data_IF_562320304694
#
_entry.id   IF_562320304694
#
_cell.length_a   1.000
_cell.length_b   1.000
_cell.length_c   1.000
_cell.angle_alpha   90.00
_cell.angle_beta   90.00
_cell.angle_gamma   90.00
#
_symmetry.space_group_name_H-M   'P 1'
#
loop_
_entity.id
_entity.type
_entity.pdbx_description
1 polymer ?
#
# COMPACT_ATOMS: atom_id res chain seq x y z
N UNK A 1 12.45 0.29 -38.90
CA UNK A 1 11.86 1.55 -38.18
C UNK A 1 12.61 1.92 -37.45
N UNK A 2 13.49 3.18 -37.80
CA UNK A 2 13.99 4.08 -36.78
C UNK A 2 13.43 4.82 -35.77
N UNK A 3 12.60 4.47 -34.69
CA UNK A 3 12.15 5.29 -33.57
C UNK A 3 12.92 6.71 -33.24
N UNK A 4 12.38 7.64 -32.98
CA UNK A 4 13.25 8.86 -32.23
C UNK A 4 13.21 8.67 -31.06
N UNK A 5 14.32 8.16 -30.14
CA UNK A 5 14.11 7.52 -28.78
C UNK A 5 13.65 8.73 -28.27
N UNK A 6 14.82 9.75 -27.95
CA UNK A 6 14.15 10.79 -27.77
C UNK A 6 13.16 11.71 -27.49
N UNK A 7 12.49 12.12 -28.45
CA UNK A 7 11.46 12.61 -28.33
C UNK A 7 9.76 11.92 -27.88
N UNK A 8 9.82 10.55 -28.28
CA UNK A 8 9.88 9.11 -27.71
C UNK A 8 9.79 9.60 -26.18
N UNK A 9 11.03 9.59 -25.62
CA UNK A 9 11.15 9.79 -24.13
C UNK A 9 10.57 11.08 -23.22
N UNK A 10 10.79 12.36 -24.21
CA UNK A 10 10.16 13.37 -23.52
C UNK A 10 9.04 13.36 -23.83
N UNK A 11 8.16 12.85 -24.65
CA UNK A 11 6.60 12.45 -24.89
C UNK A 11 5.66 11.78 -23.74
N UNK A 12 6.82 10.92 -23.02
CA UNK A 12 6.11 10.00 -21.90
C UNK A 12 6.37 10.93 -21.25
N UNK A 13 7.83 11.51 -21.05
CA UNK A 13 7.89 11.94 -19.51
C UNK A 13 6.93 13.49 -19.31
N UNK A 14 6.34 14.28 -20.13
CA UNK A 14 5.57 14.96 -20.07
C UNK A 14 4.37 14.34 -19.63
N UNK A 15 3.71 13.11 -20.07
CA UNK A 15 2.40 11.94 -20.07
C UNK A 15 2.73 11.79 -18.78
N UNK A 16 3.92 11.18 -18.01
CA UNK A 16 4.00 11.37 -16.80
C UNK A 16 3.65 12.31 -15.77
N UNK A 17 4.08 13.06 -16.07
CA UNK A 17 4.45 14.90 -15.16
C UNK A 17 2.94 14.72 -15.28
N UNK A 18 2.13 15.28 -16.24
CA UNK A 18 0.33 15.53 -16.25
C UNK A 18 -0.26 14.54 -15.16
N UNK A 19 0.09 13.19 -15.59
CA UNK A 19 -0.69 12.40 -14.62
C UNK A 19 -0.24 12.23 -13.26
N UNK A 20 0.88 13.04 -12.83
CA UNK A 20 1.58 13.12 -11.36
C UNK A 20 0.44 14.05 -10.77
N UNK A 21 0.56 15.51 -12.09
CA UNK A 21 -0.16 16.74 -11.36
C UNK A 21 -1.86 16.46 -10.79
N UNK A 22 -2.67 15.13 -12.22
CA UNK A 22 -3.68 15.09 -12.12
C UNK A 22 -4.31 14.32 -10.66
N UNK A 23 -3.09 13.03 -10.40
CA UNK A 23 -3.64 12.81 -9.02
C UNK A 23 -3.13 13.21 -7.52
N UNK A 24 -2.20 14.41 -7.96
CA UNK A 24 -1.77 15.25 -6.58
C UNK A 24 -2.81 15.76 -5.90
N UNK A 25 -4.09 16.46 -6.22
CA UNK A 25 -5.05 16.96 -5.25
C UNK A 25 -5.64 15.55 -4.45
N UNK A 26 -5.62 14.14 -5.07
CA UNK A 26 -6.11 13.25 -4.52
C UNK A 26 -5.30 12.25 -3.20
N UNK A 27 -4.23 12.77 -3.72
CA UNK A 27 -3.02 12.39 -2.31
C UNK A 27 -3.46 13.29 -0.98
N UNK A 28 -3.59 14.64 -1.38
CA UNK A 28 -3.23 15.56 -0.84
C UNK A 28 -4.94 15.61 0.01
N UNK A 29 -5.58 15.45 -0.55
CA UNK A 29 -7.52 14.64 0.18
C UNK A 29 -6.92 13.81 1.44
N UNK A 30 -6.17 12.51 0.68
CA UNK A 30 -6.46 11.45 1.72
C UNK A 30 -5.35 11.82 2.58
N UNK A 31 -4.14 12.37 2.50
CA UNK A 31 -3.54 12.69 3.40
C UNK A 31 -4.11 13.77 4.47
N UNK A 32 -4.99 14.26 4.32
CA UNK A 32 -5.85 15.02 5.10
C UNK A 32 -6.94 14.41 6.17
N UNK A 33 -7.20 13.71 5.21
CA UNK A 33 -8.02 12.37 5.65
C UNK A 33 -7.32 11.58 6.44
N UNK A 34 -5.97 11.22 6.46
CA UNK A 34 -5.56 10.07 7.30
C UNK A 34 -5.38 10.85 8.54
N UNK A 35 -5.07 12.00 8.48
CA UNK A 35 -4.52 13.03 9.70
C UNK A 35 -6.14 13.07 10.60
N UNK A 36 -6.54 13.48 10.35
CA UNK A 36 -8.10 13.30 10.93
C UNK A 36 -8.37 12.02 11.60
N UNK A 37 -8.08 10.97 10.70
CA UNK A 37 -8.47 9.47 11.21
C UNK A 37 -7.36 9.23 12.73
N UNK A 38 -5.50 9.72 12.57
CA UNK A 38 -4.92 9.89 13.18
C UNK A 38 -5.16 10.60 14.30
N UNK A 39 -5.38 11.74 14.96
CA UNK A 39 -6.16 12.62 15.40
C UNK A 39 -7.09 12.41 16.74
N UNK A 40 -8.00 11.38 15.68
CA UNK A 40 -9.34 10.67 16.79
C UNK A 40 -9.13 9.68 17.07
N UNK A 41 -7.51 9.43 17.27
CA UNK A 41 -7.56 8.30 17.74
C UNK A 41 -7.47 6.76 17.30
N UNK A 42 -8.30 6.78 15.91
CA UNK A 42 -9.71 5.69 15.54
C UNK A 42 -8.25 4.51 15.29
N UNK A 43 -6.70 4.81 14.28
CA UNK A 43 -6.03 4.05 13.95
C UNK A 43 -5.38 3.70 15.06
N UNK A 44 -5.29 3.90 16.04
CA UNK A 44 -4.70 3.06 17.50
C UNK A 44 -5.61 2.31 17.80
N UNK A 45 -6.48 2.60 18.38
CA UNK A 45 -8.00 1.82 18.61
C UNK A 45 -7.90 0.17 17.67
N UNK A 46 -7.82 0.83 16.09
CA UNK A 46 -8.15 -0.53 15.30
C UNK A 46 -6.71 -1.18 15.16
N UNK A 47 -5.21 -0.44 14.68
CA UNK A 47 -4.43 -0.93 15.33
C UNK A 47 -4.78 -2.15 16.20
N UNK A 48 -5.02 -1.64 17.47
CA UNK A 48 -4.76 -2.44 18.58
C UNK A 48 -5.67 -3.57 18.48
N UNK A 49 -7.17 -3.51 18.23
CA UNK A 49 -8.23 -3.96 17.71
C UNK A 49 -7.61 -5.84 17.12
N UNK A 50 -7.35 -5.01 16.01
CA UNK A 50 -6.59 -6.20 14.93
C UNK A 50 -5.16 -6.68 15.20
N UNK A 51 -4.27 -6.05 15.90
CA UNK A 51 -2.92 -6.67 16.21
C UNK A 51 -2.90 -7.68 17.23
N UNK A 52 -3.97 -7.96 17.79
CA UNK A 52 -4.34 -9.15 18.77
C UNK A 52 -4.26 -10.79 17.58
N UNK A 53 -5.09 -9.88 16.89
CA UNK A 53 -5.35 -11.22 15.63
C UNK A 53 -3.89 -10.91 14.83
N UNK A 54 -3.13 -10.28 14.69
CA UNK A 54 -1.92 -10.29 13.74
C UNK A 54 -0.90 -10.95 14.64
N UNK A 55 -0.71 -10.47 15.97
CA UNK A 55 0.33 -10.58 17.10
C UNK A 55 1.06 -12.40 16.64
N UNK A 56 0.13 -13.50 16.01
CA UNK A 56 0.87 -14.65 15.95
C UNK A 56 1.63 -14.21 13.87
N UNK A 57 1.63 -13.58 13.09
CA UNK A 57 2.13 -13.28 12.56
C UNK A 57 3.33 -12.23 12.36
N UNK A 58 3.70 -12.14 13.82
CA UNK A 58 4.70 -10.88 14.07
C UNK A 58 4.48 -9.38 13.56
N UNK A 59 3.97 -9.15 12.87
CA UNK A 59 3.36 -7.48 12.15
C UNK A 59 2.67 -6.51 13.42
N UNK A 60 4.12 -5.88 13.40
CA UNK A 60 4.04 -5.05 14.64
C UNK A 60 2.74 -4.26 14.56
N UNK A 61 1.67 -3.60 15.84
CA UNK A 61 0.58 -3.53 15.63
C UNK A 61 0.77 -2.11 14.98
N UNK A 62 1.65 -0.99 15.42
CA UNK A 62 1.69 0.37 14.35
C UNK A 62 1.51 -0.21 12.94
N UNK A 63 2.07 -1.39 12.16
CA UNK A 63 1.91 -1.65 11.09
C UNK A 63 0.70 -1.73 10.14
N UNK A 64 -0.20 -2.54 11.05
CA UNK A 64 -1.78 -2.97 10.87
C UNK A 64 -2.40 -2.36 9.94
N UNK A 65 -2.52 -0.89 10.43
CA UNK A 65 -3.56 0.14 9.75
C UNK A 65 -2.62 -0.26 8.06
N UNK A 66 -1.53 0.29 7.80
CA UNK A 66 -1.14 0.01 6.46
C UNK A 66 -1.48 -1.14 5.82
N UNK A 67 -1.29 -2.43 6.65
CA UNK A 67 -1.29 -3.61 5.77
C UNK A 67 -2.99 -4.06 5.57
N UNK A 68 -3.73 -3.69 6.18
CA UNK A 68 -5.20 -3.70 5.57
C UNK A 68 -5.29 -2.74 4.97
N UNK A 69 -5.34 -1.23 5.30
CA UNK A 69 -5.66 -0.07 3.90
C UNK A 69 -4.81 -0.64 2.45
N UNK A 70 -3.79 -1.14 3.00
CA UNK A 70 -3.10 -1.79 1.86
C UNK A 70 -4.06 -2.64 0.49
N UNK A 71 -4.40 -3.82 1.00
CA UNK A 71 -5.35 -4.42 0.19
C UNK A 71 -6.61 -4.17 -0.20
N UNK A 72 -7.04 -2.85 0.04
CA UNK A 72 -8.00 -1.98 -0.59
C UNK A 72 -7.62 -0.89 -1.25
N UNK A 73 -6.70 0.45 -1.37
CA UNK A 73 -6.36 1.39 -1.72
C UNK A 73 -4.67 1.42 -1.42
N UNK A 74 -4.09 1.65 -2.32
CA UNK A 74 -3.25 2.04 -3.02
C UNK A 74 -2.31 3.08 -2.38
N UNK A 75 -3.38 4.43 -2.68
CA UNK A 75 -3.30 6.11 -2.63
C UNK A 75 -3.57 5.94 -1.09
N UNK A 76 -4.37 5.06 -0.22
CA UNK A 76 -4.64 5.36 1.10
C UNK A 76 -3.83 4.86 2.01
N UNK A 77 -2.98 3.54 1.37
CA UNK A 77 -1.82 2.87 1.89
C UNK A 77 -0.33 3.89 1.84
N UNK A 78 -0.35 4.56 0.70
CA UNK A 78 0.97 5.37 0.23
C UNK A 78 1.15 6.56 1.68
N UNK A 79 -0.45 7.07 1.80
CA UNK A 79 -0.64 8.32 2.88
C UNK A 79 -0.31 7.83 4.22
N UNK A 80 -0.51 6.61 4.64
CA UNK A 80 -0.29 5.95 5.51
C UNK A 80 1.06 5.71 6.07
N UNK A 81 1.62 5.35 4.61
CA UNK A 81 3.27 5.24 4.91
C UNK A 81 3.80 6.79 4.76
N UNK A 82 3.19 7.51 4.35
CA UNK A 82 4.08 9.00 4.47
C UNK A 82 3.96 9.46 5.60
N UNK A 83 2.72 9.34 6.59
CA UNK A 83 2.16 9.67 7.90
C UNK A 83 3.23 9.21 9.07
N UNK A 84 3.77 7.62 8.63
CA UNK A 84 4.33 7.27 9.67
C UNK A 84 6.07 7.09 9.23
N UNK A 85 6.31 7.70 8.42
CA UNK A 85 7.53 8.18 7.67
C UNK A 85 8.16 9.40 8.28
N UNK A 86 6.67 9.86 8.33
CA UNK A 86 7.06 11.68 9.46
C UNK A 86 7.07 11.38 10.91
N UNK A 87 6.50 10.26 11.09
CA UNK A 87 6.62 10.05 12.86
C UNK A 87 7.81 9.24 13.48
N UNK A 88 8.00 8.02 12.45
CA UNK A 88 8.89 7.17 12.95
C UNK A 88 10.31 7.45 12.32
N UNK A 89 10.44 7.76 11.12
CA UNK A 89 11.75 7.91 10.57
C UNK A 89 11.43 7.01 9.21
N UNK A 90 12.10 7.32 8.09
CA UNK A 90 12.29 5.99 7.10
C UNK A 90 12.76 5.00 7.44
N UNK A 91 14.34 5.53 7.72
CA UNK A 91 15.36 4.11 8.60
C UNK A 91 14.86 3.66 10.02
N UNK A 92 13.62 4.02 10.54
CA UNK A 92 13.14 3.02 11.87
C UNK A 92 12.95 1.77 10.86
N UNK A 93 12.78 0.81 12.28
CA UNK A 93 12.24 -0.48 12.29
C UNK A 93 10.63 -0.33 11.41
N UNK A 94 10.38 0.49 11.71
CA UNK A 94 8.77 0.46 11.66
C UNK A 94 8.28 1.50 9.69
N UNK A 95 9.72 2.17 9.67
CA UNK A 95 9.34 2.71 7.85
C UNK A 95 10.37 1.75 7.33
N UNK A 96 11.46 0.95 7.88
CA UNK A 96 12.10 0.16 6.56
C UNK A 96 10.90 -1.14 6.59
N UNK A 97 10.06 -1.74 7.65
CA UNK A 97 9.01 -2.58 7.46
C UNK A 97 8.00 -2.59 6.73
N UNK A 98 7.77 -1.18 6.89
CA UNK A 98 6.20 -0.36 5.61
C UNK A 98 6.74 -0.14 4.29
N UNK A 99 8.14 0.04 4.13
CA UNK A 99 8.60 0.18 2.79
C UNK A 99 8.59 -1.64 1.83
N UNK A 100 8.93 -2.36 2.77
CA UNK A 100 9.25 -3.57 2.20
C UNK A 100 7.61 -3.96 2.16
N UNK A 101 6.78 -4.19 3.05
CA UNK A 101 5.52 -4.22 2.95
C UNK A 101 4.62 -3.64 1.64
N UNK A 102 5.18 -2.52 1.14
CA UNK A 102 4.89 -2.00 0.29
C UNK A 102 5.16 -2.32 -0.88
N UNK A 103 5.94 -2.59 -1.14
CA UNK A 103 6.65 -3.35 -2.39
C UNK A 103 6.54 -4.60 -2.95
N UNK A 104 6.12 -5.43 -1.71
CA UNK A 104 5.87 -7.15 -2.14
C UNK A 104 4.30 -7.13 -1.55
N UNK A 105 3.72 -6.76 -1.47
CA UNK A 105 2.24 -6.59 -1.66
C UNK A 105 1.36 -5.92 -2.77
N UNK A 106 0.08 -6.51 -2.99
CA UNK A 106 -0.62 -5.74 -3.99
C UNK A 106 -1.98 -5.11 -3.47
N UNK A 107 -2.61 -4.25 -3.82
CA UNK A 107 -4.52 -4.19 -3.61
C UNK A 107 -5.05 -4.93 -4.19
N UNK A 108 -5.34 -6.07 -3.41
CA UNK A 108 -5.98 -7.02 -3.99
C UNK A 108 -7.44 -6.78 -4.29
N UNK A 109 -8.01 -6.38 -3.91
CA UNK A 109 -9.16 -5.89 -4.12
C UNK A 109 -9.52 -5.08 -5.45
N UNK A 110 -8.61 -4.20 -5.39
CA UNK A 110 -8.88 -3.20 -6.61
C UNK A 110 -8.54 -3.99 -7.86
N UNK A 111 -6.84 -4.80 -7.71
CA UNK A 111 -6.60 -5.19 -9.08
C UNK A 111 -7.79 -6.36 -9.07
N UNK A 112 -8.35 -7.43 -8.58
CA UNK A 112 -9.44 -8.44 -8.70
C UNK A 112 -10.05 -7.35 -9.68
N UNK A 113 -10.79 -6.42 -8.94
CA UNK A 113 -12.04 -5.90 -9.40
C UNK A 113 -11.57 -4.99 -10.86
N UNK A 114 -10.59 -4.61 -10.90
CA UNK A 114 -10.19 -4.46 -12.46
C UNK A 114 -9.87 -5.26 -13.46
N UNK A 115 -9.46 -6.07 -13.51
CA UNK A 115 -9.01 -7.72 -13.98
C UNK A 115 -9.68 -8.09 -14.48
N UNK A 116 -10.51 -8.43 -13.38
CA UNK A 116 -11.66 -9.54 -13.82
C UNK A 116 -13.16 -8.84 -13.94
N UNK A 117 -13.35 -7.41 -13.97
CA UNK A 117 -13.85 -6.67 -14.60
C UNK A 117 -13.71 -6.52 -16.00
N UNK A 118 -12.64 -5.99 -16.48
CA UNK A 118 -12.06 -6.04 -17.74
C UNK A 118 -12.57 -7.79 -18.76
N UNK A 119 -12.50 -8.53 -18.32
CA UNK A 119 -12.74 -10.07 -18.85
C UNK A 119 -13.83 -10.57 -18.19
N UNK A 120 -14.54 -9.90 -17.64
CA UNK A 120 -16.30 -9.94 -17.00
C UNK A 120 -16.01 -11.23 -16.65
N UNK A 121 -15.13 -12.03 -15.84
CA UNK A 121 -15.01 -12.90 -14.78
C UNK A 121 -15.79 -12.67 -13.89
N UNK A 122 -16.61 -13.64 -13.22
CA UNK A 122 -17.76 -13.36 -11.99
C UNK A 122 -17.35 -14.69 -11.10
N UNK A 123 -16.65 -15.24 -11.03
CA UNK A 123 -16.90 -16.29 -10.05
C UNK A 123 -15.01 -16.62 -10.34
N UNK A 124 -14.79 -15.79 -8.79
CA UNK A 124 -13.09 -15.90 -8.43
C UNK A 124 -12.84 -16.99 -8.24
N UNK A 125 -13.36 -18.09 -7.53
CA UNK A 125 -12.89 -19.14 -7.22
C UNK A 125 -11.85 -19.30 -6.26
N UNK A 126 -10.44 -19.55 -6.03
CA UNK A 126 -10.13 -19.63 -5.31
C UNK A 126 -8.49 -18.33 -5.36
N UNK A 127 -8.89 -17.47 -6.02
CA UNK A 127 -7.75 -16.23 -6.55
C UNK A 127 -8.06 -15.28 -5.32
N UNK A 128 -9.44 -14.88 -5.03
CA UNK A 128 -8.96 -13.95 -3.35
C UNK A 128 -8.21 -14.47 -2.06
N UNK A 129 -8.68 -16.02 -1.69
CA UNK A 129 -8.15 -16.59 -0.93
C UNK A 129 -6.66 -16.90 -0.80
N UNK A 130 -6.10 -17.27 -2.28
CA UNK A 130 -4.74 -17.22 -2.40
C UNK A 130 -4.10 -15.67 -2.55
N UNK A 131 -4.25 -14.84 -3.06
CA UNK A 131 -3.95 -13.00 -3.01
C UNK A 131 -3.86 -12.86 -1.90
N UNK A 132 -4.93 -13.52 -0.86
CA UNK A 132 -4.83 -12.56 0.94
C UNK A 132 -3.88 -13.56 1.41
N UNK A 133 -3.82 -14.81 1.10
CA UNK A 133 -3.14 -15.49 2.02
C UNK A 133 -0.98 -15.18 1.25
N UNK A 134 -1.16 -14.79 0.08
CA UNK A 134 0.26 -14.46 -0.33
C UNK A 134 0.69 -12.93 -0.20
N UNK A 135 -0.30 -12.03 0.17
CA UNK A 135 -0.38 -10.92 0.93
C UNK A 135 -0.12 -11.38 2.11
N UNK A 136 -0.52 -12.09 3.05
CA UNK A 136 -0.27 -12.35 4.65
C UNK A 136 1.27 -12.80 4.47
N UNK A 137 1.83 -13.64 3.88
CA UNK A 137 3.06 -14.46 3.84
C UNK A 137 4.11 -13.41 3.76
N UNK A 138 3.87 -12.53 2.05
CA UNK A 138 4.80 -11.55 2.16
C UNK A 138 4.79 -10.14 2.83
N UNK A 139 4.02 -10.27 3.37
CA UNK A 139 4.23 -8.98 4.82
C UNK A 139 4.95 -9.77 6.10
N UNK A 140 4.41 -10.85 6.25
CA UNK A 140 5.51 -11.62 7.58
C UNK A 140 6.83 -11.64 7.22
N UNK A 141 7.14 -12.19 6.24
CA UNK A 141 8.51 -12.31 5.47
C UNK A 141 9.46 -10.59 5.68
N UNK A 142 7.90 -10.08 5.11
CA UNK A 142 8.48 -8.21 4.82
C UNK A 142 9.10 -7.95 6.69
N UNK A 143 8.22 -8.04 6.93
CA UNK A 143 8.59 -8.14 8.77
C UNK A 143 9.78 -8.27 9.11
N UNK A 144 9.87 -9.77 8.96
CA UNK A 144 10.98 -10.62 9.24
C UNK A 144 12.50 -9.85 8.66
N UNK A 145 12.67 -9.54 7.10
CA UNK A 145 13.54 -9.24 6.47
C UNK A 145 13.98 -7.64 6.91
N UNK A 146 12.86 -6.67 7.42
CA UNK A 146 13.04 -5.63 8.22
C UNK A 146 13.77 -5.92 9.47
N UNK A 147 13.61 -7.04 9.94
CA UNK A 147 14.38 -6.99 11.57
C UNK A 147 16.33 -7.33 11.39
N UNK A 148 16.51 -8.15 9.95
CA UNK A 148 17.79 -8.22 9.70
C UNK A 148 18.27 -7.58 9.17
N UNK A 149 17.93 -6.56 8.53
CA UNK A 149 18.40 -4.89 8.35
C UNK A 149 18.79 -4.05 9.26
#
# INVERSE_FOLDING_TARGET
MKVPVYDTFIKGAKKGFLAVIKIMPTLIGLMAAVGVLRSSGFLEDFGNLLGTVLEPTGIPSALVPLSVVRLFSNSAAVSLLLDLYKEAGCDSFAGRAASIIMSCTETVFYTMTVYFGAVRIKKTRYTLAGALFSSLVGMTVGVLLARLI
#
